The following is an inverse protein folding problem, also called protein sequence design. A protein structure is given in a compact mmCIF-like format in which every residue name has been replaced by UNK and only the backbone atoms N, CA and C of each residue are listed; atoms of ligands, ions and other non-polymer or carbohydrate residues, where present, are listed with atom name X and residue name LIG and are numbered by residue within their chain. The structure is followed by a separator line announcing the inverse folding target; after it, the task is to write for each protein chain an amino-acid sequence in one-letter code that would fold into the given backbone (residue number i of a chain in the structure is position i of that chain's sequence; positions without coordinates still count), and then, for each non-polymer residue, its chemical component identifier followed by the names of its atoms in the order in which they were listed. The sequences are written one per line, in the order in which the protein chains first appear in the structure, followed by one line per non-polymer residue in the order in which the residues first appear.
data_IF_463048243272
#
_entry.id   IF_463048243272
#
_cell.length_a   1.000
_cell.length_b   1.000
_cell.length_c   1.000
_cell.angle_alpha   90.00
_cell.angle_beta   90.00
_cell.angle_gamma   90.00
#
_symmetry.space_group_name_H-M   'P 1'
#
loop_
_entity.id
_entity.type
_entity.pdbx_description
1 polymer ?
#
# COMPACT_ATOMS: atom_id res chain seq x y z
N UNK A 1 -3.53 18.06 -51.82
CA UNK A 1 -2.92 18.51 -50.45
C UNK A 1 -3.58 17.63 -49.35
N UNK A 2 -2.56 16.69 -48.53
CA UNK A 2 -3.00 16.18 -47.42
C UNK A 2 -3.05 16.86 -46.46
N UNK A 3 -4.25 16.45 -45.76
CA UNK A 3 -4.02 17.32 -43.75
C UNK A 3 -3.23 16.25 -43.36
N UNK A 4 -2.38 16.84 -42.38
CA UNK A 4 -1.35 16.05 -41.64
C UNK A 4 -2.06 15.83 -39.99
N UNK A 5 -2.38 14.51 -39.88
CA UNK A 5 -3.11 13.68 -38.69
C UNK A 5 -2.76 14.09 -37.56
N UNK A 6 -3.51 14.34 -36.23
CA UNK A 6 -3.14 15.27 -35.22
C UNK A 6 -2.23 14.01 -34.34
N UNK A 7 -1.36 14.90 -33.99
CA UNK A 7 -0.15 14.17 -32.77
C UNK A 7 -0.66 13.55 -31.55
N UNK A 8 -0.99 12.43 -31.50
CA UNK A 8 -1.59 11.73 -29.93
C UNK A 8 -0.25 12.44 -28.71
N UNK A 9 -0.69 14.08 -28.25
CA UNK A 9 0.24 13.82 -27.40
C UNK A 9 0.25 12.50 -26.55
N UNK A 10 0.91 12.37 -25.76
CA UNK A 10 1.26 11.13 -24.73
C UNK A 10 1.68 12.02 -23.44
N UNK A 11 0.40 12.70 -23.03
CA UNK A 11 0.07 13.28 -21.62
C UNK A 11 0.48 12.18 -20.48
N UNK A 12 1.64 11.92 -20.19
CA UNK A 12 1.75 11.58 -18.82
C UNK A 12 1.49 12.25 -17.88
N UNK A 13 0.60 11.65 -16.80
CA UNK A 13 -0.44 12.19 -15.60
C UNK A 13 0.77 12.68 -14.96
N UNK A 14 0.00 13.86 -14.44
CA UNK A 14 0.55 14.77 -13.48
C UNK A 14 1.18 14.31 -12.05
N UNK A 15 2.11 14.26 -11.62
CA UNK A 15 2.53 13.87 -10.43
C UNK A 15 1.41 14.21 -9.25
N UNK A 16 0.62 15.44 -9.54
CA UNK A 16 -0.36 15.78 -8.78
C UNK A 16 -1.68 15.02 -8.62
N UNK A 17 -2.02 14.55 -9.79
CA UNK A 17 -3.08 13.29 -10.07
C UNK A 17 -2.61 12.33 -9.75
N UNK A 18 -1.65 11.50 -9.58
CA UNK A 18 -1.32 10.30 -9.09
C UNK A 18 -1.14 10.44 -7.84
N UNK A 19 -0.48 11.61 -7.10
CA UNK A 19 -0.86 11.44 -5.26
C UNK A 19 -2.08 11.41 -5.28
N UNK A 20 -3.36 12.22 -5.79
CA UNK A 20 -4.60 11.92 -5.25
C UNK A 20 -5.08 10.32 -5.89
N UNK A 21 -4.84 10.22 -6.94
CA UNK A 21 -5.55 8.62 -6.93
C UNK A 21 -4.97 7.68 -6.07
N UNK A 22 -3.77 7.71 -5.49
CA UNK A 22 -3.27 6.99 -4.01
C UNK A 22 -3.62 6.96 -2.99
N UNK A 23 -4.15 8.20 -2.55
CA UNK A 23 -4.82 8.37 -1.72
C UNK A 23 -6.57 7.72 -1.58
N UNK A 24 -7.15 8.15 -2.71
CA UNK A 24 -8.39 7.51 -2.88
C UNK A 24 -8.43 5.64 -3.10
N UNK A 25 -7.09 5.58 -3.69
CA UNK A 25 -7.12 3.59 -3.93
C UNK A 25 -7.09 3.34 -1.81
N UNK A 26 -5.60 3.54 -1.34
CA UNK A 26 -5.70 4.15 0.28
C UNK A 26 -7.11 4.41 1.15
N UNK A 27 -7.76 4.97 0.07
CA UNK A 27 -9.13 5.00 1.26
C UNK A 27 -10.10 4.03 1.07
N UNK A 28 -10.15 3.71 -0.03
CA UNK A 28 -11.17 2.48 -0.59
C UNK A 28 -10.33 1.13 0.08
N UNK A 29 -9.26 1.39 -0.12
CA UNK A 29 -8.53 -0.05 1.01
C UNK A 29 -8.90 -0.01 2.14
N UNK A 30 -8.90 0.85 2.79
CA UNK A 30 -9.03 1.25 4.41
C UNK A 30 -10.52 0.82 5.00
N UNK A 31 -11.42 1.51 3.98
CA UNK A 31 -12.92 0.83 4.00
C UNK A 31 -13.46 -0.57 4.13
N UNK A 32 -12.46 -1.30 2.81
CA UNK A 32 -12.48 -2.70 2.78
C UNK A 32 -12.22 -3.36 4.15
N UNK A 33 -11.04 -3.13 4.17
CA UNK A 33 -10.36 -3.66 5.56
C UNK A 33 -11.34 -3.57 6.81
N UNK A 34 -11.54 -2.00 7.28
CA UNK A 34 -12.30 -2.06 8.38
C UNK A 34 -13.72 -2.78 8.36
N UNK A 35 -14.38 -2.78 7.44
CA UNK A 35 -15.51 -4.00 6.62
C UNK A 35 -15.21 -5.45 7.49
N UNK A 36 -13.62 -5.60 7.65
CA UNK A 36 -13.25 -7.33 7.92
C UNK A 36 -12.72 -7.20 9.19
N UNK A 37 -12.77 -6.17 9.77
CA UNK A 37 -12.06 -5.98 11.30
C UNK A 37 -10.72 -5.77 11.15
N UNK A 38 -10.00 -5.66 10.17
CA UNK A 38 -8.60 -4.85 9.82
C UNK A 38 -8.60 -3.87 9.90
N UNK A 39 -7.35 -3.35 10.64
CA UNK A 39 -7.63 -2.12 11.20
C UNK A 39 -5.50 -1.80 10.59
N UNK A 40 -5.50 -0.74 10.11
CA UNK A 40 -4.87 -0.14 9.25
C UNK A 40 -3.83 1.19 9.43
N UNK A 41 -2.52 1.13 9.18
CA UNK A 41 -2.38 2.71 9.19
C UNK A 41 -1.42 2.94 7.79
N UNK A 42 -1.79 4.16 7.34
CA UNK A 42 -0.72 4.67 6.38
C UNK A 42 0.76 5.03 6.28
N UNK A 43 1.34 4.86 5.40
CA UNK A 43 3.04 5.73 5.59
C UNK A 43 3.80 4.55 6.76
N UNK A 44 3.52 3.66 6.84
CA UNK A 44 4.69 3.14 8.25
C UNK A 44 5.79 2.95 7.96
N UNK A 45 6.83 3.34 8.40
CA UNK A 45 8.52 3.18 8.33
C UNK A 45 8.78 1.32 8.52
N UNK A 46 9.60 1.15 8.03
CA UNK A 46 9.54 -0.62 8.39
C UNK A 46 11.33 -0.41 8.64
N UNK A 47 12.18 -1.26 9.38
CA UNK A 47 13.50 -1.55 10.09
C UNK A 47 14.52 -1.39 8.80
N UNK A 48 14.00 -1.51 7.59
CA UNK A 48 14.70 -1.75 6.61
C UNK A 48 15.06 -0.48 5.43
N UNK A 49 14.51 0.36 5.86
CA UNK A 49 14.65 1.76 5.36
C UNK A 49 13.42 2.12 4.57
N UNK A 50 12.57 1.23 4.24
CA UNK A 50 11.23 0.98 3.25
C UNK A 50 9.94 1.35 4.22
N UNK A 51 9.09 2.51 3.42
CA UNK A 51 7.36 2.67 3.93
C UNK A 51 6.47 2.27 3.01
N UNK A 52 5.68 0.99 3.73
CA UNK A 52 4.49 0.49 3.74
C UNK A 52 3.53 1.69 3.59
N UNK A 53 3.01 1.45 2.11
CA UNK A 53 1.93 2.78 2.10
C UNK A 53 0.27 2.29 2.85
N UNK A 54 0.16 1.18 3.03
CA UNK A 54 -0.25 0.50 4.28
C UNK A 54 -0.15 -0.74 5.23
N UNK A 55 -0.07 -0.44 6.41
CA UNK A 55 0.30 -1.70 7.27
C UNK A 55 -0.62 -1.73 8.32
N UNK A 56 -1.55 -2.96 8.48
CA UNK A 56 -2.39 -3.12 9.49
C UNK A 56 -2.65 -4.82 10.39
N UNK A 57 -3.08 -4.81 11.04
CA UNK A 57 -3.12 -6.39 11.62
C UNK A 57 -5.08 -6.71 11.76
N UNK A 58 -4.65 -8.08 11.05
CA UNK A 58 -5.94 -8.58 11.28
C UNK A 58 -6.76 -8.93 12.94
N UNK A 59 -7.59 -9.64 12.63
CA UNK A 59 -8.25 -10.04 13.92
C UNK A 59 -7.99 -11.33 14.65
N UNK A 60 -6.75 -11.79 13.98
CA UNK A 60 -6.24 -13.26 14.39
C UNK A 60 -4.65 -12.29 14.73
N UNK A 61 -4.15 -11.14 14.63
CA UNK A 61 -3.01 -11.08 15.09
C UNK A 61 -2.21 -10.90 13.64
N UNK A 62 -2.46 -11.03 12.51
CA UNK A 62 -1.58 -11.64 11.53
C UNK A 62 -1.47 -10.09 10.54
N UNK A 63 0.07 -9.68 10.18
CA UNK A 63 0.30 -8.27 9.38
C UNK A 63 0.37 -8.31 8.26
N UNK A 64 -0.85 -7.33 7.64
CA UNK A 64 -1.14 -7.09 6.15
C UNK A 64 -0.65 -5.97 5.79
N UNK A 65 0.16 -5.74 4.56
CA UNK A 65 1.16 -4.58 4.30
C UNK A 65 0.21 -4.51 2.62
N UNK A 66 0.03 -3.64 2.04
CA UNK A 66 -0.71 -3.20 0.83
C UNK A 66 0.34 -2.20 0.37
N UNK A 67 0.68 -2.39 -0.98
CA UNK A 67 1.46 -1.32 -1.50
C UNK A 67 0.70 -1.10 -2.90
N UNK A 68 0.29 0.27 -2.77
CA UNK A 68 -0.23 1.08 -4.10
C UNK A 68 0.15 1.11 -5.13
N UNK A 69 0.09 0.73 -5.94
CA UNK A 69 0.41 1.57 -8.22
C UNK A 69 -0.22 2.19 -8.61
N UNK A 70 -0.32 3.41 -8.60
CA UNK A 70 -1.27 3.76 -9.59
C UNK A 70 -0.89 4.21 -11.22
N UNK A 71 0.36 4.42 -11.53
CA UNK A 71 0.68 3.96 -12.59
C UNK A 71 1.92 3.00 -12.99
N UNK A 72 1.56 2.47 -14.16
CA UNK A 72 2.42 1.43 -14.90
C UNK A 72 4.08 1.67 -14.21
N UNK A 73 3.90 2.84 -14.89
CA UNK A 73 5.89 2.98 -15.18
C UNK A 73 6.11 2.63 -13.17
N UNK A 74 5.67 3.00 -12.45
CA UNK A 74 5.41 3.33 -10.99
C UNK A 74 5.44 1.41 -11.06
N UNK A 75 4.73 0.12 -10.99
CA UNK A 75 4.87 -0.80 -11.12
C UNK A 75 5.66 -1.11 -12.15
N UNK A 76 6.04 -0.99 -12.58
CA UNK A 76 7.20 -1.68 -13.53
C UNK A 76 8.14 -1.14 -13.12
N UNK A 77 8.74 -0.17 -12.71
CA UNK A 77 10.10 0.04 -11.77
C UNK A 77 10.60 -0.50 -10.30
N UNK A 78 9.33 -0.88 -10.08
CA UNK A 78 9.53 -1.30 -8.11
C UNK A 78 10.17 -2.77 -8.37
N UNK A 79 11.17 -3.16 -8.33
CA UNK A 79 12.51 -3.96 -7.98
C UNK A 79 12.40 -4.53 -6.65
N UNK A 80 11.70 -3.63 -5.83
CA UNK A 80 12.26 -3.72 -4.08
C UNK A 80 11.01 -4.19 -3.01
N UNK A 81 10.07 -4.10 -4.24
CA UNK A 81 8.85 -4.66 -3.46
C UNK A 81 8.11 -5.85 -2.20
N UNK A 82 9.81 -7.32 -2.89
CA UNK A 82 10.12 -8.50 -2.11
C UNK A 82 10.70 -8.04 -0.51
N UNK A 83 11.22 -7.14 -0.47
CA UNK A 83 11.85 -6.33 0.71
C UNK A 83 10.81 -6.43 1.90
N UNK A 84 9.06 -6.19 1.60
CA UNK A 84 8.04 -6.34 2.46
C UNK A 84 7.74 -7.32 3.08
N UNK A 85 8.34 -8.88 2.41
CA UNK A 85 7.60 -10.06 2.36
C UNK A 85 7.80 -9.99 3.96
N UNK A 86 9.06 -10.06 4.26
CA UNK A 86 10.18 -9.64 5.76
C UNK A 86 9.04 -9.12 6.75
N UNK A 87 8.12 -8.76 6.96
CA UNK A 87 7.36 -7.76 7.43
C UNK A 87 6.21 -7.81 7.68
N UNK A 88 5.50 -8.82 6.84
CA UNK A 88 4.30 -9.09 6.88
C UNK A 88 3.69 -10.57 6.92
N UNK A 89 2.04 -10.97 6.73
CA UNK A 89 1.73 -12.42 6.96
C UNK A 89 1.23 -12.68 5.43
N UNK A 90 0.24 -11.03 4.88
CA UNK A 90 0.17 -11.01 3.64
C UNK A 90 0.13 -9.84 2.87
N UNK A 91 0.37 -10.01 1.85
CA UNK A 91 0.69 -8.85 0.99
C UNK A 91 -0.20 -8.55 0.02
N UNK A 92 -0.20 -7.30 -0.43
CA UNK A 92 -1.17 -6.89 -1.37
C UNK A 92 -0.58 -5.85 -2.32
N UNK A 93 -1.13 -6.25 -3.79
CA UNK A 93 -0.96 -4.79 -4.43
C UNK A 93 -2.47 -4.19 -4.29
N UNK A 94 -2.31 -2.77 -3.95
CA UNK A 94 -3.49 -1.95 -4.27
C UNK A 94 -3.44 -1.40 -5.91
N UNK A 95 -4.24 -1.53 -6.43
CA UNK A 95 -4.73 -0.42 -7.79
C UNK A 95 -5.70 -0.10 -8.08
N UNK A 96 -5.34 1.04 -9.24
CA UNK A 96 -6.95 2.07 -9.06
C UNK A 96 -7.59 1.41 -10.53
N UNK A 97 -8.99 1.48 -10.16
CA UNK A 97 -9.34 0.11 -11.68
C UNK A 97 -8.84 0.71 -13.11
N UNK A 98 -8.51 1.52 -13.40
CA UNK A 98 -7.88 1.91 -14.52
C UNK A 98 -6.51 1.68 -14.96
N UNK A 99 -5.65 0.73 -14.20
CA UNK A 99 -4.38 0.51 -14.15
C UNK A 99 -4.99 -1.07 -15.11
N UNK A 100 -3.73 -1.30 -16.03
CA UNK A 100 -3.77 -2.25 -16.58
C UNK A 100 -2.91 -3.09 -15.29
N UNK A 101 -3.49 -4.57 -14.81
CA UNK A 101 -3.12 -5.45 -14.05
C UNK A 101 -2.27 -6.50 -14.94
N UNK A 102 -2.37 -6.45 -16.33
CA UNK A 102 -1.60 -7.56 -17.02
C UNK A 102 0.12 -7.94 -16.28
N UNK A 103 0.88 -6.92 -15.95
CA UNK A 103 2.27 -7.54 -15.01
C UNK A 103 1.91 -7.61 -14.09
N UNK A 104 0.95 -7.97 -13.22
CA UNK A 104 0.84 -8.55 -11.91
C UNK A 104 0.45 -9.64 -11.88
N UNK A 105 0.37 -10.58 -13.31
CA UNK A 105 0.36 -11.98 -13.20
C UNK A 105 1.54 -12.69 -14.10
N UNK A 106 2.19 -11.50 -13.93
CA UNK A 106 4.02 -11.99 -14.32
C UNK A 106 4.59 -12.68 -13.32
N UNK A 107 5.45 -13.28 -13.68
CA UNK A 107 6.06 -14.04 -12.63
C UNK A 107 7.15 -12.68 -11.50
N UNK A 108 7.14 -12.01 -11.80
CA UNK A 108 8.00 -10.47 -11.03
C UNK A 108 7.22 -10.12 -9.96
N UNK A 109 6.12 -10.74 -10.08
CA UNK A 109 4.81 -10.13 -9.13
C UNK A 109 4.81 -11.22 -8.54
N UNK A 110 5.31 -12.27 -8.44
CA UNK A 110 4.92 -13.23 -7.79
C UNK A 110 3.06 -13.53 -7.67
N UNK A 111 2.10 -14.15 -8.40
CA UNK A 111 0.86 -14.11 -7.93
C UNK A 111 0.97 -15.30 -7.25
N UNK A 112 1.81 -15.95 -6.68
CA UNK A 112 1.71 -17.44 -6.01
C UNK A 112 1.73 -16.77 -4.61
N UNK A 113 2.78 -15.86 -4.11
CA UNK A 113 1.98 -15.31 -2.70
C UNK A 113 1.85 -13.47 -2.57
N UNK A 114 1.37 -12.93 -3.60
CA UNK A 114 0.34 -11.68 -3.66
C UNK A 114 -0.52 -11.69 -3.96
N UNK A 115 -1.77 -10.85 -3.10
CA UNK A 115 -2.76 -10.33 -3.54
C UNK A 115 -3.10 -9.31 -4.26
N UNK A 116 -4.23 -9.18 -5.02
CA UNK A 116 -4.50 -7.90 -5.49
C UNK A 116 -5.70 -7.61 -5.25
N UNK A 117 -5.72 -6.06 -5.16
CA UNK A 117 -6.91 -5.49 -4.69
C UNK A 117 -7.10 -4.26 -5.64
N UNK A 118 -8.40 -4.42 -6.01
CA UNK A 118 -8.81 -2.78 -6.78
C UNK A 118 -9.52 -1.98 -5.90
N UNK A 119 -9.65 -1.14 -5.85
CA UNK A 119 -9.83 0.37 -5.09
C UNK A 119 -10.12 1.82 -6.09
N UNK A 120 -10.69 2.77 -5.86
CA UNK A 120 -10.92 4.04 -5.65
C UNK A 120 -11.53 4.82 -4.61
N UNK A 121 -11.70 6.30 -4.61
CA UNK A 121 -11.78 6.76 -3.41
C UNK A 121 -12.90 6.18 -2.50
N UNK A 122 -13.91 5.43 -2.47
CA UNK A 122 -15.53 4.82 -1.91
C UNK A 122 -14.97 3.71 -1.77
N UNK A 123 -14.47 2.48 -2.40
CA UNK A 123 -15.11 1.27 -2.09
C UNK A 123 -13.54 0.27 -2.60
N UNK A 124 -13.64 -0.92 -2.71
CA UNK A 124 -12.87 -1.52 -2.97
C UNK A 124 -12.89 -3.23 -3.24
N UNK A 125 -12.52 -4.02 -3.57
CA UNK A 125 -12.23 -5.55 -4.02
C UNK A 125 -11.17 -6.48 -3.80
N UNK A 126 -11.32 -7.57 -3.46
CA UNK A 126 -10.08 -8.25 -3.35
C UNK A 126 -10.51 -9.23 -4.71
N UNK A 127 -9.47 -8.70 -5.87
CA UNK A 127 -9.54 -9.79 -7.05
C UNK A 127 -9.12 -11.02 -6.55
N UNK A 128 -7.60 -10.71 -5.97
CA UNK A 128 -6.67 -12.43 -5.64
C UNK A 128 -6.49 -12.37 -4.17
N UNK A 129 -6.88 -13.15 -3.45
CA UNK A 129 -7.14 -13.23 -2.24
C UNK A 129 -5.03 -13.43 -1.93
N UNK A 130 -4.65 -12.76 -1.26
CA UNK A 130 -3.08 -13.09 -0.37
C UNK A 130 -2.76 -14.40 0.17
N UNK A 131 -2.11 -15.51 -0.21
CA UNK A 131 -1.90 -16.65 0.63
C UNK A 131 -1.16 -16.00 2.29
N UNK A 132 -1.34 -17.03 2.72
CA UNK A 132 -0.69 -16.54 4.21
C UNK A 132 0.51 -17.31 4.05
N UNK A 133 1.99 -15.98 4.28
CA UNK A 133 2.90 -16.36 4.49
C UNK A 133 3.21 -16.30 5.90
N UNK A 134 2.89 -17.04 7.07
CA UNK A 134 3.03 -16.50 8.23
C UNK A 134 4.91 -16.17 9.02
N UNK A 135 4.86 -14.97 9.59
CA UNK A 135 6.06 -14.58 10.32
C UNK A 135 6.39 -15.33 12.14
N UNK A 136 7.43 -15.41 11.48
CA UNK A 136 7.98 -15.90 12.85
C UNK A 136 7.58 -15.07 14.12
N UNK A 137 6.98 -16.17 15.11
CA UNK A 137 5.89 -14.83 16.37
C UNK A 137 6.78 -14.33 16.55
N UNK A 138 8.28 -14.02 16.91
CA UNK A 138 9.13 -13.16 17.62
C UNK A 138 9.05 -11.91 16.70
N UNK A 139 9.02 -12.23 15.41
CA UNK A 139 9.19 -11.27 14.23
C UNK A 139 7.70 -10.16 14.45
N UNK A 140 6.48 -11.36 14.13
CA UNK A 140 5.47 -10.69 14.52
C UNK A 140 5.18 -9.55 15.61
N UNK A 141 5.42 -9.72 16.90
CA UNK A 141 5.12 -9.23 18.13
C UNK A 141 5.86 -7.97 17.51
N UNK A 142 6.75 -8.11 17.70
CA UNK A 142 8.09 -6.99 17.26
C UNK A 142 7.81 -5.60 16.18
N UNK A 143 6.69 -6.52 14.77
CA UNK A 143 6.12 -5.66 14.02
C UNK A 143 5.00 -5.04 14.96
N UNK A 144 4.17 -5.96 15.43
CA UNK A 144 2.85 -5.25 16.23
C UNK A 144 3.20 -4.24 17.34
N UNK A 145 4.09 -4.68 17.71
CA UNK A 145 4.81 -3.57 18.79
C UNK A 145 5.36 -2.08 17.94
N UNK A 146 5.75 -2.35 17.02
CA UNK A 146 5.97 -1.26 16.27
C UNK A 146 5.18 -0.32 15.65
N UNK A 147 3.78 -0.83 14.58
CA UNK A 147 2.60 -0.76 14.54
C UNK A 147 2.08 -0.01 15.61
N UNK A 148 1.69 -0.49 16.74
CA UNK A 148 1.00 0.04 18.12
C UNK A 148 1.74 1.25 18.33
N UNK A 149 2.66 1.74 18.27
CA UNK A 149 3.51 2.92 18.74
C UNK A 149 3.69 3.91 17.69
N UNK A 150 3.52 3.49 16.47
CA UNK A 150 3.78 4.35 15.51
C UNK A 150 2.48 5.19 15.95
N UNK A 151 0.68 4.28 15.89
CA UNK A 151 -0.41 4.63 15.59
C UNK A 151 -0.99 5.48 16.66
N UNK A 152 -0.57 5.28 18.28
CA UNK A 152 -0.76 5.45 19.16
C UNK A 152 0.29 7.01 19.13
N UNK A 153 1.66 7.20 18.05
CA UNK A 153 2.41 8.59 18.41
C UNK A 153 1.40 9.26 17.56
N UNK A 154 0.75 9.09 16.36
CA UNK A 154 -0.39 9.41 15.90
C UNK A 154 -1.22 10.25 16.19
N UNK A 155 -1.91 9.28 16.98
CA UNK A 155 -2.95 9.86 17.53
C UNK A 155 -2.98 10.81 18.52
N UNK A 156 -1.95 10.58 19.53
CA UNK A 156 -1.25 11.43 20.93
C UNK A 156 -0.82 12.97 19.63
N UNK A 157 0.11 13.22 18.66
CA UNK A 157 0.09 14.21 18.29
C UNK A 157 -0.70 15.06 17.48
N UNK A 158 -1.90 13.93 16.96
CA UNK A 158 -3.17 14.59 16.29
C UNK A 158 -3.91 15.01 17.43
N UNK A 159 -4.31 14.61 18.32
CA UNK A 159 -5.23 15.57 19.59
C UNK A 159 -4.51 16.50 20.54
N UNK A 160 -3.23 16.80 20.54
CA UNK A 160 -2.39 17.21 20.42
C UNK A 160 -0.67 18.39 19.85
N UNK A 161 -0.72 18.40 19.12
CA UNK A 161 0.57 18.81 18.83
C UNK A 161 1.79 19.60 19.31
N UNK A 162 1.66 19.71 20.60
CA UNK A 162 3.01 20.09 21.35
C UNK A 162 3.53 18.80 21.99
N UNK A 163 2.62 17.62 21.28
CA UNK A 163 3.29 16.24 21.80
C UNK A 163 4.04 15.79 20.79
N UNK A 164 4.47 16.38 19.80
CA UNK A 164 5.46 16.29 18.69
C UNK A 164 6.96 16.24 19.01
N UNK A 165 7.83 15.41 19.01
CA UNK A 165 9.32 15.06 19.27
C UNK A 165 9.97 16.92 18.75
N UNK A 166 10.63 17.06 19.82
CA UNK A 166 11.28 18.35 19.20
C UNK A 166 12.78 18.02 18.31
N UNK A 167 12.36 18.18 17.08
CA UNK A 167 13.62 18.22 15.96
C UNK A 167 13.85 16.74 15.83
N UNK A 168 12.98 15.92 15.68
CA UNK A 168 13.26 14.75 15.10
C UNK A 168 12.46 14.69 14.19
N UNK A 169 13.24 14.25 12.57
CA UNK A 169 13.05 13.87 11.73
C UNK A 169 12.56 12.52 11.67
N UNK A 170 10.92 12.63 11.01
CA UNK A 170 10.26 11.36 10.91
C UNK A 170 10.70 10.38 10.00
#
# INVERSE_FOLDING_TARGET
MASPAPLLSNEHPDSSTEARTARDVARGIMRLFARNDIWCISEMPLRNGRRADLMGVDPKGRIVIVEIKVARGDLLGDGKWPDYLDFCDRFYWGVPPALDRGPLEGVLYRPDCCGVIVADGYDAEILRPAPLHPLAAARRKCEIERLARCALRRLTVGGDPLCAPWGGDA
#
